data_IF_035877507474
#
_entry.id   IF_035877507474
#
_cell.length_a   1.000
_cell.length_b   1.000
_cell.length_c   1.000
_cell.angle_alpha   90.00
_cell.angle_beta   90.00
_cell.angle_gamma   90.00
#
_symmetry.space_group_name_H-M   'P 1'
#
loop_
_entity.id
_entity.type
_entity.pdbx_description
1 polymer ?
#
# COMPACT_ATOMS: atom_id res chain seq x y z
N UNK A 1 9.43 -35.88 -10.51
CA UNK A 1 10.96 -35.24 -9.83
C UNK A 1 11.17 -34.34 -11.68
N UNK A 2 11.00 -35.38 -12.68
CA UNK A 2 11.47 -35.21 -14.14
C UNK A 2 11.13 -33.73 -14.86
N UNK A 3 9.57 -33.34 -14.07
CA UNK A 3 9.24 -32.42 -14.82
C UNK A 3 9.76 -30.98 -14.32
N UNK A 4 10.18 -31.19 -13.08
CA UNK A 4 10.32 -30.30 -12.83
C UNK A 4 11.79 -29.68 -12.62
N UNK A 5 12.82 -30.70 -13.13
CA UNK A 5 13.86 -30.67 -13.49
C UNK A 5 13.97 -29.83 -14.93
N UNK A 6 12.84 -30.66 -15.61
CA UNK A 6 12.77 -29.95 -17.69
C UNK A 6 12.86 -28.08 -16.94
N UNK A 7 11.41 -28.17 -16.30
CA UNK A 7 10.55 -26.68 -16.10
C UNK A 7 12.54 -26.07 -15.46
N UNK A 8 12.52 -26.38 -14.51
CA UNK A 8 13.79 -25.72 -13.85
C UNK A 8 14.96 -25.31 -14.51
N UNK A 9 15.50 -26.35 -15.63
CA UNK A 9 16.12 -25.91 -16.91
C UNK A 9 15.98 -25.25 -17.37
N UNK A 10 14.79 -24.97 -18.36
CA UNK A 10 14.34 -24.33 -18.94
C UNK A 10 14.37 -22.84 -18.40
N UNK A 11 13.78 -22.53 -16.98
CA UNK A 11 13.59 -21.58 -16.40
C UNK A 11 14.72 -20.61 -16.27
N UNK A 12 16.06 -21.41 -15.62
CA UNK A 12 17.40 -20.76 -15.93
C UNK A 12 17.61 -20.21 -17.26
N UNK A 13 17.48 -21.17 -17.97
CA UNK A 13 18.38 -20.90 -19.93
C UNK A 13 17.09 -18.81 -20.07
N UNK A 14 16.23 -19.35 -19.70
CA UNK A 14 15.52 -18.31 -20.02
C UNK A 14 15.62 -16.94 -19.35
N UNK A 15 16.00 -17.12 -17.81
CA UNK A 15 16.77 -16.16 -17.05
C UNK A 15 17.61 -15.84 -17.93
N UNK A 16 18.45 -16.32 -18.09
CA UNK A 16 19.96 -16.08 -17.88
C UNK A 16 19.92 -15.44 -19.33
N UNK A 17 19.12 -15.82 -20.40
CA UNK A 17 19.04 -15.28 -21.99
C UNK A 17 18.78 -13.62 -21.47
N UNK A 18 17.63 -13.50 -20.91
CA UNK A 18 16.91 -12.16 -19.94
C UNK A 18 17.49 -10.96 -19.44
N UNK A 19 18.21 -11.73 -18.86
CA UNK A 19 19.65 -10.73 -18.08
C UNK A 19 20.88 -10.43 -19.19
N UNK A 20 20.77 -11.11 -20.07
CA UNK A 20 22.12 -11.54 -21.43
C UNK A 20 21.18 -10.32 -22.30
N UNK A 21 20.23 -9.89 -22.43
CA UNK A 21 19.28 -9.20 -23.38
C UNK A 21 20.27 -7.51 -23.12
N UNK A 22 20.49 -6.69 -24.64
CA UNK A 22 21.38 -5.72 -24.56
C UNK A 22 20.67 -4.89 -23.81
N UNK A 23 19.20 -4.96 -23.88
CA UNK A 23 17.89 -3.91 -23.26
C UNK A 23 17.83 -3.64 -21.85
N UNK A 24 18.51 -5.18 -21.13
CA UNK A 24 18.36 -5.29 -19.44
C UNK A 24 19.99 -4.95 -19.32
N UNK A 25 20.74 -5.22 -19.87
CA UNK A 25 21.91 -4.87 -19.50
C UNK A 25 22.54 -3.38 -19.66
N UNK A 26 21.73 -2.34 -20.20
CA UNK A 26 21.82 -1.50 -20.44
C UNK A 26 21.33 -0.44 -19.37
N UNK A 27 20.19 -1.37 -18.48
CA UNK A 27 19.41 -0.57 -17.93
C UNK A 27 20.43 -0.04 -16.54
N UNK A 28 20.23 1.14 -15.62
CA UNK A 28 20.76 1.58 -14.30
C UNK A 28 20.62 0.84 -13.88
N UNK A 29 19.05 -0.07 -13.64
CA UNK A 29 19.18 -0.73 -12.75
C UNK A 29 19.47 -1.97 -12.52
N UNK A 30 20.31 -2.63 -13.53
CA UNK A 30 21.16 -3.51 -13.48
C UNK A 30 22.49 -3.75 -13.26
N UNK A 31 22.78 -2.77 -13.02
CA UNK A 31 24.25 -1.86 -12.93
C UNK A 31 24.40 -1.31 -11.51
N UNK A 32 23.67 -1.40 -10.60
CA UNK A 32 22.98 -0.30 -9.61
C UNK A 32 22.92 -1.51 -8.76
N UNK A 33 23.84 -1.15 -7.49
CA UNK A 33 23.82 -2.17 -6.25
C UNK A 33 23.53 -1.17 -4.87
N UNK A 34 22.28 -1.78 -4.25
CA UNK A 34 22.06 -1.14 -3.02
C UNK A 34 22.83 -2.04 -1.81
N UNK A 35 23.63 -1.09 -0.97
CA UNK A 35 24.21 -1.81 0.28
C UNK A 35 23.17 -0.92 1.67
N UNK A 36 22.90 -1.77 2.12
CA UNK A 36 22.37 -1.52 3.75
C UNK A 36 23.39 -1.58 4.39
N UNK A 37 22.81 -1.07 5.84
CA UNK A 37 23.51 -1.64 6.92
C UNK A 37 25.02 -0.97 7.34
N UNK A 38 25.15 0.07 6.57
CA UNK A 38 26.39 0.71 6.55
C UNK A 38 27.34 1.38 7.51
N UNK A 39 28.11 1.18 7.78
CA UNK A 39 28.82 1.69 9.45
C UNK A 39 28.67 2.62 9.00
N UNK A 40 28.84 3.81 9.57
CA UNK A 40 28.90 5.43 9.87
C UNK A 40 30.63 5.85 9.60
N UNK A 41 31.51 4.91 10.06
CA UNK A 41 32.91 5.26 9.93
C UNK A 41 33.28 5.02 8.28
N UNK A 42 32.24 4.11 7.37
CA UNK A 42 32.94 3.86 6.17
C UNK A 42 31.36 4.65 4.75
N UNK A 43 30.95 5.69 5.39
CA UNK A 43 29.88 6.42 5.24
C UNK A 43 30.36 7.75 3.95
N UNK A 44 31.49 7.79 3.81
CA UNK A 44 32.35 8.46 3.12
C UNK A 44 32.07 8.11 1.72
N UNK A 45 32.43 9.09 0.60
CA UNK A 45 32.70 8.82 -1.01
C UNK A 45 33.84 7.98 -0.94
N UNK A 46 35.00 8.28 -0.35
CA UNK A 46 36.21 8.03 -0.72
C UNK A 46 36.47 6.75 0.11
N UNK A 47 35.75 6.48 1.22
CA UNK A 47 36.26 5.19 1.51
C UNK A 47 35.02 4.08 1.20
N UNK A 48 33.86 4.32 0.21
CA UNK A 48 33.29 3.58 -0.81
C UNK A 48 34.49 3.28 -1.92
N UNK A 49 34.82 4.38 -2.24
CA UNK A 49 35.44 4.32 -3.71
C UNK A 49 36.75 3.40 -3.50
N UNK A 50 37.16 3.33 -2.17
CA UNK A 50 38.69 2.52 -2.02
C UNK A 50 38.12 1.22 -1.64
N UNK A 51 37.07 0.84 -0.96
CA UNK A 51 36.46 -0.55 -1.00
C UNK A 51 36.03 -1.27 -2.67
N UNK A 52 35.91 -0.62 -3.58
CA UNK A 52 35.58 -1.29 -4.64
C UNK A 52 36.78 -0.73 -5.94
N UNK A 53 37.67 -0.64 -5.44
CA UNK A 53 39.03 -0.83 -5.84
C UNK A 53 39.22 0.12 -7.56
N UNK A 54 38.06 1.49 -7.22
CA UNK A 54 37.74 2.80 -8.59
C UNK A 54 36.68 2.17 -9.14
N UNK A 55 36.01 0.84 -9.35
CA UNK A 55 35.13 0.15 -10.18
C UNK A 55 33.40 1.09 -10.43
N UNK A 56 33.30 1.96 -9.33
CA UNK A 56 32.36 2.51 -9.28
C UNK A 56 32.30 3.75 -9.98
N UNK A 57 31.37 4.27 -10.86
CA UNK A 57 31.15 5.04 -11.75
C UNK A 57 30.32 6.33 -11.22
N UNK A 58 29.39 5.98 -10.26
CA UNK A 58 28.99 7.04 -9.52
C UNK A 58 27.78 6.36 -7.78
N UNK A 59 28.09 7.05 -7.04
CA UNK A 59 27.76 7.13 -5.67
C UNK A 59 26.69 7.70 -5.15
N UNK A 60 25.96 7.22 -4.91
CA UNK A 60 24.86 8.26 -4.29
C UNK A 60 24.79 7.61 -2.90
N UNK A 61 24.95 8.64 -1.62
CA UNK A 61 24.92 8.48 -0.50
C UNK A 61 23.30 8.75 0.13
N UNK A 62 22.43 8.04 0.91
CA UNK A 62 21.64 8.69 1.04
C UNK A 62 21.03 9.14 2.02
N UNK A 63 20.30 9.98 2.72
CA UNK A 63 19.92 10.95 3.38
C UNK A 63 18.66 11.16 4.44
N UNK A 64 18.44 11.73 4.98
CA UNK A 64 17.23 11.78 5.70
C UNK A 64 16.41 13.25 5.11
N UNK A 65 15.62 12.78 4.09
CA UNK A 65 14.61 13.52 3.76
C UNK A 65 13.48 14.01 4.03
N UNK A 66 12.91 13.51 5.66
CA UNK A 66 11.53 13.54 6.25
C UNK A 66 10.83 14.81 6.34
N UNK A 67 12.32 15.90 6.54
CA UNK A 67 11.56 17.13 6.74
C UNK A 67 11.37 17.66 5.57
N UNK A 68 12.04 17.68 4.46
CA UNK A 68 11.35 18.08 3.24
C UNK A 68 10.49 17.28 2.49
N UNK A 69 10.30 16.37 2.88
CA UNK A 69 9.57 15.20 2.29
C UNK A 69 7.91 15.78 3.12
N UNK A 70 8.02 16.42 4.17
CA UNK A 70 6.72 16.57 4.95
C UNK A 70 6.00 18.42 4.29
N UNK A 71 7.15 19.13 3.64
CA UNK A 71 6.94 20.39 3.87
C UNK A 71 6.53 20.32 1.90
N UNK A 72 7.35 19.55 1.53
CA UNK A 72 6.63 19.17 -0.19
C UNK A 72 4.90 18.54 0.23
N UNK A 73 5.39 17.47 0.68
CA UNK A 73 4.09 16.90 0.92
C UNK A 73 2.58 18.01 1.20
N UNK A 74 2.89 18.75 2.54
CA UNK A 74 1.86 19.78 2.84
C UNK A 74 1.70 21.06 1.81
N UNK A 75 2.64 21.39 1.10
CA UNK A 75 2.65 21.78 -0.11
C UNK A 75 1.69 21.24 -1.23
N UNK A 76 2.29 20.73 -1.46
CA UNK A 76 1.31 19.94 -2.79
C UNK A 76 0.12 19.72 -2.45
N UNK A 77 -0.95 19.25 -0.67
CA UNK A 77 -2.10 18.78 -0.62
C UNK A 77 -2.57 20.36 -0.23
N UNK A 78 -1.89 21.59 -0.15
CA UNK A 78 -2.09 22.95 0.22
C UNK A 78 -2.71 23.15 -1.57
N UNK A 79 -1.46 22.97 -2.63
CA UNK A 79 -1.83 23.27 -4.07
C UNK A 79 -3.32 22.52 -4.58
N UNK A 80 -3.33 21.25 -4.59
CA UNK A 80 -4.57 20.36 -4.70
C UNK A 80 -6.07 20.65 -3.93
N UNK A 81 -5.87 21.35 -2.77
CA UNK A 81 -6.98 22.52 -2.56
C UNK A 81 -7.07 23.49 -3.21
N UNK A 82 -6.06 23.77 -3.51
CA UNK A 82 -6.00 25.72 -3.87
C UNK A 82 -7.12 24.99 -5.13
N UNK A 83 -6.11 24.32 -6.02
CA UNK A 83 -7.12 23.70 -7.82
C UNK A 83 -8.10 23.25 -7.74
N UNK A 84 -8.51 22.86 -6.44
CA UNK A 84 -10.37 22.39 -6.10
C UNK A 84 -10.85 23.26 -5.69
N UNK A 85 -10.34 23.84 -5.59
CA UNK A 85 -11.29 25.33 -5.14
C UNK A 85 -11.36 26.53 -6.07
N UNK A 86 -10.66 26.41 -6.63
CA UNK A 86 -10.35 27.29 -8.05
C UNK A 86 -11.61 26.65 -9.16
N UNK A 87 -10.94 25.52 -9.39
CA UNK A 87 -12.23 25.04 -10.21
C UNK A 87 -13.07 24.95 -9.91
N UNK A 88 -13.94 24.73 -8.65
CA UNK A 88 -15.15 24.72 -8.28
C UNK A 88 -16.25 26.31 -8.59
N UNK A 89 -15.05 27.33 -8.21
CA UNK A 89 -15.34 28.46 -8.33
C UNK A 89 -15.73 28.82 -9.86
N UNK A 90 -14.49 28.61 -10.98
CA UNK A 90 -14.89 28.18 -12.21
C UNK A 90 -15.92 28.21 -12.74
N UNK A 91 -16.17 26.72 -12.36
CA UNK A 91 -17.13 25.58 -12.60
C UNK A 91 -18.56 26.45 -12.57
N UNK A 92 -18.67 27.09 -10.85
CA UNK A 92 -19.98 28.36 -10.56
C UNK A 92 -19.87 29.41 -11.73
N UNK A 93 -19.18 29.86 -11.82
CA UNK A 93 -18.78 30.97 -12.77
C UNK A 93 -19.68 30.72 -14.24
N UNK A 94 -19.24 29.56 -14.94
CA UNK A 94 -19.26 29.30 -16.03
C UNK A 94 -20.82 28.44 -16.30
N UNK A 95 -21.69 28.09 -15.53
CA UNK A 95 -22.91 27.49 -14.98
C UNK A 95 -23.56 28.84 -14.73
N UNK A 96 -23.35 29.98 -14.32
CA UNK A 96 -24.17 30.93 -14.30
C UNK A 96 -24.27 31.74 -15.66
N UNK A 97 -22.63 31.54 -16.25
CA UNK A 97 -22.50 32.54 -17.51
C UNK A 97 -23.85 31.67 -18.57
N UNK A 98 -23.59 30.27 -18.36
CA UNK A 98 -24.88 29.21 -19.43
C UNK A 98 -25.73 29.98 -19.20
N UNK A 99 -26.36 29.74 -18.16
CA UNK A 99 -27.52 30.46 -17.62
C UNK A 99 -28.16 31.41 -18.00
N UNK A 100 -27.18 32.82 -17.80
CA UNK A 100 -27.52 33.73 -18.22
C UNK A 100 -27.53 33.99 -20.15
N UNK A 101 -26.54 33.28 -20.70
CA UNK A 101 -27.02 33.34 -22.04
C UNK A 101 -28.04 32.35 -22.62
N UNK A 102 -28.41 30.91 -21.94
CA UNK A 102 -29.50 30.60 -22.34
C UNK A 102 -31.04 31.81 -21.84
N UNK A 103 -30.64 32.29 -20.71
CA UNK A 103 -32.16 33.13 -20.51
C UNK A 103 -31.75 34.23 -21.67
N UNK A 104 -31.11 34.66 -21.34
CA UNK A 104 -30.69 36.07 -23.03
C UNK A 104 -31.32 35.64 -24.37
N UNK A 105 -30.71 34.23 -24.80
CA UNK A 105 -30.92 33.35 -26.27
C UNK A 105 -32.51 33.35 -26.16
N UNK A 106 -33.55 32.96 -24.86
CA UNK A 106 -34.75 32.45 -24.47
C UNK A 106 -35.91 34.17 -24.81
N UNK A 107 -35.35 34.96 -24.22
CA UNK A 107 -35.62 36.44 -23.99
C UNK A 107 -34.99 37.21 -25.40
N UNK A 108 -34.43 36.86 -26.23
CA UNK A 108 -34.83 37.65 -27.61
C UNK A 108 -35.35 37.18 -28.64
N UNK A 109 -35.90 35.82 -28.35
CA UNK A 109 -36.78 35.09 -28.84
C UNK A 109 -38.33 35.60 -28.15
N UNK A 110 -38.19 35.49 -27.16
CA UNK A 110 -39.62 36.05 -26.39
C UNK A 110 -39.98 37.79 -26.43
N UNK A 111 -38.62 38.70 -26.33
CA UNK A 111 -38.20 40.42 -26.56
C UNK A 111 -39.31 40.58 -27.98
N UNK A 112 -40.08 40.08 -28.86
CA UNK A 112 -41.14 40.45 -29.50
C UNK A 112 -42.41 40.61 -29.27
N UNK A 113 -42.41 40.05 -27.51
CA UNK A 113 -43.84 40.96 -26.19
C UNK A 113 -43.31 41.08 -24.97
N UNK A 114 -42.91 42.49 -24.78
CA UNK A 114 -43.18 43.08 -23.49
C UNK A 114 -42.47 43.72 -22.84
N UNK A 115 -42.10 45.37 -22.98
CA UNK A 115 -41.44 45.45 -21.86
C UNK A 115 -41.40 45.43 -20.40
N UNK A 116 -40.82 45.43 -19.73
CA UNK A 116 -40.21 46.08 -18.34
C UNK A 116 -38.89 45.56 -17.85
N UNK A 117 -38.51 47.44 -17.48
CA UNK A 117 -37.19 47.33 -16.19
C UNK A 117 -35.38 46.93 -16.83
N UNK A 118 -35.09 47.62 -17.37
CA UNK A 118 -33.38 47.13 -16.79
C UNK A 118 -32.40 47.62 -16.15
N UNK A 119 -33.12 47.65 -14.30
CA UNK A 119 -32.96 47.91 -13.46
C UNK A 119 -32.14 47.02 -12.65
N UNK A 120 -31.89 45.64 -13.45
CA UNK A 120 -30.77 44.84 -12.34
C UNK A 120 -29.55 44.79 -13.35
N UNK A 121 -29.08 46.14 -13.23
CA UNK A 121 -27.94 46.38 -13.67
C UNK A 121 -26.52 45.98 -12.68
N UNK A 122 -26.56 44.81 -12.36
CA UNK A 122 -25.04 44.17 -11.85
C UNK A 122 -24.87 43.08 -12.18
N UNK A 123 -25.09 43.01 -13.58
CA UNK A 123 -24.99 42.37 -14.57
C UNK A 123 -23.70 41.99 -15.51
N UNK A 124 -23.60 43.63 -16.03
CA UNK A 124 -22.82 44.00 -16.73
C UNK A 124 -21.08 44.23 -16.47
N UNK A 125 -20.90 43.96 -15.31
CA UNK A 125 -19.22 44.04 -15.26
C UNK A 125 -19.35 42.23 -14.49
N UNK A 126 -18.08 41.62 -15.37
CA UNK A 126 -17.59 40.35 -15.30
C UNK A 126 -16.62 39.92 -14.21
N UNK A 127 -17.45 40.62 -12.86
CA UNK A 127 -16.90 40.96 -11.63
C UNK A 127 -17.22 39.04 -11.09
N UNK A 128 -16.23 38.09 -11.09
CA UNK A 128 -17.57 36.89 -10.52
C UNK A 128 -17.94 37.30 -9.04
N UNK A 129 -18.83 36.85 -8.76
CA UNK A 129 -19.52 36.83 -7.46
C UNK A 129 -18.15 36.15 -6.50
N UNK A 130 -17.40 37.87 -5.77
CA UNK A 130 -16.59 37.02 -4.50
C UNK A 130 -17.41 36.27 -3.82
N UNK A 131 -18.26 36.62 -3.06
CA UNK A 131 -19.43 36.37 -2.35
C UNK A 131 -19.70 34.86 -1.94
N UNK A 132 -19.51 34.01 -3.33
CA UNK A 132 -20.29 32.61 -2.96
C UNK A 132 -18.81 31.84 -3.46
N UNK A 133 -17.22 32.11 -3.07
CA UNK A 133 -16.34 31.57 -3.46
C UNK A 133 -16.27 30.36 -2.10
N UNK A 134 -15.79 29.32 -2.40
CA UNK A 134 -15.89 28.13 -2.30
C UNK A 134 -15.04 28.09 -0.08
N UNK A 135 -15.49 28.23 0.64
CA UNK A 135 -14.87 28.21 2.28
C UNK A 135 -14.74 27.45 2.50
N UNK A 136 -13.86 26.70 3.45
CA UNK A 136 -13.33 25.72 4.38
C UNK A 136 -13.20 25.96 5.71
N UNK A 137 -13.33 25.05 6.97
CA UNK A 137 -12.87 25.52 7.83
C UNK A 137 -11.14 25.05 8.52
N UNK A 138 -10.69 25.71 9.37
CA UNK A 138 -8.86 25.39 9.36
C UNK A 138 -8.64 23.80 10.40
N UNK A 139 -10.12 23.90 11.42
CA UNK A 139 -9.42 22.61 12.28
C UNK A 139 -10.24 21.62 12.03
N UNK A 140 -9.88 20.48 12.95
CA UNK A 140 -9.68 19.17 12.85
C UNK A 140 -10.72 18.46 12.23
N UNK A 141 -10.96 17.73 11.41
CA UNK A 141 -12.38 17.46 10.59
C UNK A 141 -12.95 18.44 9.84
N UNK A 142 -13.00 19.57 9.96
CA UNK A 142 -13.91 20.79 9.46
C UNK A 142 -14.90 21.10 10.45
N UNK A 143 -14.81 21.11 11.52
CA UNK A 143 -15.67 21.10 11.99
C UNK A 143 -15.52 21.64 13.06
N UNK A 144 -14.52 22.62 13.94
CA UNK A 144 -13.82 23.14 14.75
C UNK A 144 -13.25 24.64 13.55
N UNK A 145 -13.25 25.83 13.97
CA UNK A 145 -12.84 26.60 13.65
C UNK A 145 -13.15 27.62 12.56
N UNK A 146 -12.18 28.92 11.93
CA UNK A 146 -13.03 30.13 11.54
C UNK A 146 -13.34 29.30 9.82
N UNK A 147 -14.10 30.13 9.76
CA UNK A 147 -14.48 29.62 8.28
C UNK A 147 -14.21 30.97 7.20
N UNK A 148 -12.76 30.33 6.58
CA UNK A 148 -12.17 31.18 5.52
C UNK A 148 -12.45 30.80 4.23
N UNK A 149 -12.04 31.78 2.97
CA UNK A 149 -11.94 31.41 1.68
C UNK A 149 -11.05 30.72 1.44
N UNK A 150 -10.77 29.60 1.07
CA UNK A 150 -10.07 28.66 0.43
C UNK A 150 -9.45 28.95 -0.68
N UNK A 151 -9.68 29.57 -1.47
CA UNK A 151 -8.68 30.39 -2.11
C UNK A 151 -7.36 31.36 -1.82
N UNK A 152 -8.41 32.51 -1.08
CA UNK A 152 -6.82 33.13 -0.27
C UNK A 152 -6.45 32.80 0.72
N UNK A 153 -6.62 31.65 1.40
CA UNK A 153 -6.41 30.85 2.76
C UNK A 153 -5.33 30.00 1.98
N UNK A 154 -5.19 29.24 0.67
CA UNK A 154 -4.19 28.66 -0.24
C UNK A 154 -3.16 29.42 -0.37
N UNK A 155 -3.81 30.49 -1.31
CA UNK A 155 -2.30 31.33 -1.88
C UNK A 155 -1.33 32.22 -0.71
N UNK A 156 -1.96 32.22 0.20
CA UNK A 156 -1.13 32.93 1.94
C UNK A 156 -0.46 31.89 2.29
N UNK A 157 -0.78 30.74 2.09
CA UNK A 157 -0.50 29.00 2.75
C UNK A 157 0.76 29.28 1.91
N UNK A 158 0.47 29.01 0.85
CA UNK A 158 1.99 28.92 -0.19
C UNK A 158 2.77 29.96 0.00
N UNK A 159 2.26 31.36 0.09
CA UNK A 159 3.35 32.42 -0.21
C UNK A 159 4.33 31.89 1.23
N UNK A 160 3.82 31.22 2.17
CA UNK A 160 5.07 30.80 3.52
C UNK A 160 5.36 29.61 2.77
N UNK A 161 5.02 28.54 2.59
CA UNK A 161 5.18 27.14 2.04
C UNK A 161 6.55 27.16 1.04
N UNK A 162 5.79 27.76 -0.25
CA UNK A 162 7.16 27.76 -1.06
C UNK A 162 8.59 28.26 -0.36
N UNK A 163 8.95 29.35 0.09
CA UNK A 163 10.28 29.21 0.77
C UNK A 163 10.51 28.48 1.50
N UNK A 164 9.70 27.89 2.34
CA UNK A 164 10.31 26.90 3.07
C UNK A 164 10.68 25.41 2.34
N UNK A 165 10.07 24.80 1.68
CA UNK A 165 10.09 24.06 0.49
C UNK A 165 11.67 24.42 -0.03
N UNK A 166 12.23 25.69 -0.46
CA UNK A 166 13.30 25.90 -0.95
C UNK A 166 14.44 25.65 -0.25
N UNK A 167 14.18 26.11 0.96
CA UNK A 167 14.96 26.33 2.35
C UNK A 167 15.84 24.70 2.45
N UNK A 168 14.20 23.97 2.52
CA UNK A 168 14.64 22.49 2.52
C UNK A 168 15.44 22.05 1.32
N UNK A 169 15.11 22.18 0.22
CA UNK A 169 15.79 21.84 -1.09
C UNK A 169 17.15 22.17 -0.74
N UNK A 170 17.61 23.90 -0.33
CA UNK A 170 18.79 24.04 -0.42
C UNK A 170 19.76 23.31 0.48
N UNK A 171 19.17 23.27 1.89
CA UNK A 171 19.96 22.04 2.93
C UNK A 171 19.98 20.62 2.09
N UNK A 172 18.98 20.34 1.27
CA UNK A 172 19.86 19.27 0.49
C UNK A 172 20.96 19.46 -0.30
N UNK A 173 20.78 19.82 -0.87
CA UNK A 173 22.02 20.35 -1.61
C UNK A 173 23.33 20.65 -1.18
N UNK A 174 23.57 21.15 0.01
CA UNK A 174 23.97 21.37 0.74
C UNK A 174 25.04 20.75 1.65
N UNK A 175 24.31 19.21 1.70
CA UNK A 175 24.85 17.88 2.79
C UNK A 175 24.70 18.04 3.92
N UNK A 176 23.57 19.24 4.12
CA UNK A 176 23.22 19.57 5.59
C UNK A 176 21.97 18.43 5.83
N UNK A 177 22.16 17.40 6.05
CA UNK A 177 21.40 16.03 6.77
C UNK A 177 22.00 15.16 7.16
N UNK A 178 21.30 14.09 8.30
CA UNK A 178 21.59 13.36 8.42
C UNK A 178 21.96 12.10 7.19
N UNK A 179 23.37 11.48 6.76
CA UNK A 179 23.33 10.44 6.20
C UNK A 179 22.41 9.34 6.86
N UNK A 180 21.91 8.92 5.65
CA UNK A 180 21.64 7.16 5.88
C UNK A 180 22.30 5.82 5.98
N UNK A 181 22.59 4.81 6.58
CA UNK A 181 23.02 3.38 7.21
C UNK A 181 23.08 3.08 4.98
N UNK A 182 22.99 3.83 4.08
CA UNK A 182 22.64 3.01 2.82
C UNK A 182 22.72 4.06 1.67
N UNK A 183 23.51 3.21 0.86
CA UNK A 183 24.42 3.86 -0.25
C UNK A 183 23.76 3.28 -1.56
N UNK A 184 24.03 3.44 -2.65
CA UNK A 184 23.72 3.12 -4.06
C UNK A 184 24.93 3.20 -4.80
N UNK A 185 25.40 2.57 -5.56
CA UNK A 185 26.41 2.48 -6.81
C UNK A 185 26.18 1.99 -7.76
N UNK A 186 26.13 2.65 -8.38
CA UNK A 186 26.50 2.17 -10.70
C UNK A 186 27.70 1.75 -10.65
N UNK A 187 27.27 0.82 -11.11
CA UNK A 187 28.72 0.31 -11.79
C UNK A 187 28.62 0.53 -13.86
N UNK A 188 29.83 0.39 -14.29
CA UNK A 188 29.86 0.61 -15.65
C UNK A 188 29.07 -0.86 -16.39
N UNK A 189 29.78 -1.78 -15.92
CA UNK A 189 29.13 -3.24 -16.40
C UNK A 189 28.04 -3.77 -15.63
N UNK A 190 26.96 -4.70 -15.86
CA UNK A 190 26.65 -5.41 -15.36
C UNK A 190 27.33 -6.64 -14.42
N UNK A 191 27.93 -6.55 -15.34
CA UNK A 191 29.07 -7.83 -14.34
C UNK A 191 29.73 -7.50 -13.01
N UNK A 192 30.63 -6.43 -13.38
CA UNK A 192 31.17 -6.21 -11.94
C UNK A 192 29.91 -5.50 -10.61
N UNK A 193 29.01 -4.91 -11.53
CA UNK A 193 27.50 -4.92 -9.79
C UNK A 193 27.23 -6.15 -9.90
N UNK A 194 26.99 -7.57 -10.73
CA UNK A 194 26.76 -8.63 -9.53
C UNK A 194 28.18 -9.14 -8.86
N UNK A 195 29.44 -8.86 -9.43
CA UNK A 195 30.74 -9.58 -8.40
C UNK A 195 30.60 -8.66 -7.23
N UNK A 196 30.27 -7.42 -7.03
CA UNK A 196 30.67 -6.26 -6.09
C UNK A 196 29.43 -6.98 -5.18
N UNK A 197 28.05 -7.14 -6.00
CA UNK A 197 26.99 -7.75 -5.06
C UNK A 197 27.14 -9.63 -4.82
N UNK A 198 28.08 -10.06 -4.33
CA UNK A 198 28.25 -11.14 -3.77
C UNK A 198 29.75 -11.29 -3.40
N UNK A 199 30.57 -10.21 -4.03
CA UNK A 199 32.00 -10.32 -2.78
C UNK A 199 31.81 -10.02 -0.99
N UNK A 200 32.34 -10.56 -0.31
CA UNK A 200 32.50 -9.78 0.75
C UNK A 200 32.80 -8.50 1.06
N UNK A 201 32.27 -6.92 1.55
CA UNK A 201 32.50 -6.39 1.46
C UNK A 201 33.17 -5.44 2.50
N UNK A 202 32.99 -6.04 4.03
CA UNK A 202 33.44 -5.54 5.27
C UNK A 202 34.05 -7.20 5.99
N UNK A 203 35.01 -6.79 6.39
CA UNK A 203 35.72 -8.01 7.79
C UNK A 203 34.34 -8.23 8.93
N UNK A 204 33.47 -7.31 9.45
CA UNK A 204 32.81 -7.83 10.72
C UNK A 204 31.59 -8.16 9.96
N UNK A 205 31.51 -9.13 10.05
CA UNK A 205 29.93 -9.97 9.89
C UNK A 205 28.91 -9.42 9.87
N UNK A 206 27.57 -9.47 8.87
CA UNK A 206 26.43 -8.47 9.19
C UNK A 206 26.34 -6.55 8.69
N UNK A 207 27.70 -6.62 8.57
CA UNK A 207 27.67 -5.19 8.06
C UNK A 207 27.91 -5.33 6.57
N UNK A 208 27.18 -4.30 6.02
CA UNK A 208 27.11 -4.09 4.35
C UNK A 208 26.15 -4.57 4.07
N UNK A 209 25.27 -5.69 4.80
CA UNK A 209 23.97 -6.46 4.33
C UNK A 209 22.76 -6.51 4.86
N UNK A 210 21.33 -6.40 4.56
CA UNK A 210 21.61 -7.24 2.33
C UNK A 210 21.70 -6.13 1.85
N UNK A 211 22.08 -6.95 0.52
CA UNK A 211 22.40 -6.21 -0.56
C UNK A 211 21.80 -6.40 -1.72
N UNK A 212 21.30 -5.43 -2.64
CA UNK A 212 20.34 -5.44 -3.92
C UNK A 212 20.72 -5.07 -4.68
N UNK A 213 20.40 -5.81 -5.82
CA UNK A 213 20.62 -5.65 -7.25
C UNK A 213 19.23 -5.62 -8.28
N UNK A 214 19.38 -4.82 -9.27
CA UNK A 214 17.79 -4.73 -9.65
C UNK A 214 16.87 -4.05 -9.82
N UNK A 215 17.07 -3.19 -8.46
CA UNK A 215 16.04 -2.64 -7.78
C UNK A 215 15.42 -1.35 -9.00
N UNK A 216 14.29 -0.96 -9.35
CA UNK A 216 14.14 0.05 -9.65
C UNK A 216 13.80 1.44 -8.63
N UNK A 217 14.09 2.75 -8.89
CA UNK A 217 13.97 3.67 -7.97
C UNK A 217 12.73 3.98 -7.30
N UNK A 218 11.48 3.40 -8.25
CA UNK A 218 9.96 3.85 -7.64
C UNK A 218 9.47 2.56 -6.94
N UNK A 219 10.59 1.43 -7.01
CA UNK A 219 10.66 -0.10 -6.07
C UNK A 219 10.91 0.45 -4.36
N UNK A 220 12.07 1.26 -4.72
CA UNK A 220 12.71 1.70 -3.31
C UNK A 220 11.55 2.44 -2.15
N UNK A 221 12.25 2.16 -0.97
CA UNK A 221 11.21 2.44 -0.12
C UNK A 221 12.04 3.30 0.65
N UNK A 222 12.22 4.76 0.73
CA UNK A 222 13.45 5.34 1.00
C UNK A 222 13.40 5.66 2.68
N UNK A 223 12.27 5.21 3.43
CA UNK A 223 12.48 5.63 4.56
C UNK A 223 12.92 4.20 5.39
N UNK A 224 12.90 2.80 4.71
CA UNK A 224 13.60 2.00 5.05
C UNK A 224 14.91 1.69 5.14
N UNK A 225 15.64 3.08 4.88
CA UNK A 225 16.81 2.86 4.35
C UNK A 225 17.83 2.87 5.62
N UNK A 226 17.23 3.82 6.47
CA UNK A 226 18.05 4.34 7.49
C UNK A 226 18.03 3.22 8.49
N UNK A 227 17.26 2.01 9.02
CA UNK A 227 17.73 0.79 9.72
C UNK A 227 19.03 0.67 9.53
N UNK A 228 19.77 0.56 10.81
CA UNK A 228 20.78 -0.42 11.31
C UNK A 228 20.17 -2.35 11.33
N UNK A 229 21.49 -2.76 10.75
CA UNK A 229 21.57 -4.63 11.24
C UNK A 229 20.35 -4.76 12.51
N UNK A 230 20.52 -4.24 13.40
CA UNK A 230 20.19 -5.12 14.66
C UNK A 230 18.67 -4.16 14.59
N UNK A 231 18.37 -3.40 14.18
CA UNK A 231 16.65 -2.91 14.03
C UNK A 231 16.01 -3.57 13.02
N UNK A 232 16.93 -4.17 11.68
CA UNK A 232 15.90 -5.43 10.96
C UNK A 232 16.01 -6.30 11.47
N UNK A 233 16.84 -7.08 12.61
CA UNK A 233 17.03 -8.18 12.86
C UNK A 233 15.30 -8.27 14.21
N UNK A 234 15.37 -7.16 15.13
CA UNK A 234 14.55 -7.12 16.22
C UNK A 234 12.97 -7.44 15.15
N UNK A 235 12.92 -5.95 14.49
CA UNK A 235 11.70 -6.36 13.29
C UNK A 235 11.37 -7.48 13.19
N UNK A 236 12.32 -8.05 12.32
CA UNK A 236 11.91 -9.53 11.86
C UNK A 236 11.79 -10.68 12.69
N UNK A 237 12.18 -10.76 13.85
CA UNK A 237 12.12 -11.38 15.03
C UNK A 237 10.31 -11.15 15.44
N UNK A 238 9.95 -10.06 15.32
CA UNK A 238 8.69 -9.51 16.49
C UNK A 238 7.74 -9.73 15.23
N UNK A 239 8.01 -9.77 13.87
CA UNK A 239 6.94 -10.38 12.70
C UNK A 239 6.71 -11.89 12.63
N UNK A 240 8.04 -12.79 12.83
CA UNK A 240 7.72 -14.09 12.96
C UNK A 240 6.46 -14.72 14.79
N UNK A 241 7.46 -13.78 15.39
CA UNK A 241 6.75 -14.04 16.33
C UNK A 241 4.88 -13.52 16.69
N UNK A 242 4.66 -12.74 16.09
CA UNK A 242 3.28 -12.19 15.25
C UNK A 242 2.62 -13.22 14.56
N UNK A 243 3.25 -13.83 13.42
CA UNK A 243 2.87 -14.63 12.34
C UNK A 243 2.09 -15.91 13.34
N UNK A 244 4.02 -16.90 14.40
CA UNK A 244 3.43 -17.66 14.64
C UNK A 244 2.18 -17.95 16.03
N UNK A 245 2.25 -16.66 16.66
CA UNK A 245 0.52 -16.26 17.27
C UNK A 245 -0.41 -16.31 16.33
N UNK A 246 -0.33 -15.60 15.32
CA UNK A 246 -1.30 -15.93 14.73
C UNK A 246 -1.69 -17.52 14.14
N UNK A 247 -0.79 -18.41 13.67
CA UNK A 247 -0.86 -19.41 13.48
C UNK A 247 -1.73 -20.52 14.70
N UNK A 248 -1.42 -20.31 15.79
CA UNK A 248 -1.59 -20.65 16.40
C UNK A 248 -3.14 -20.70 17.10
N UNK A 249 -3.30 -19.30 16.98
CA UNK A 249 -4.56 -18.63 17.41
C UNK A 249 -5.60 -19.31 16.36
N UNK A 250 -5.13 -19.23 14.94
CA UNK A 250 -6.18 -19.94 13.81
C UNK A 250 -6.25 -21.44 13.87
N UNK A 251 -4.98 -22.05 14.99
CA UNK A 251 -5.04 -23.71 15.08
C UNK A 251 -6.65 -24.43 15.36
N UNK A 252 -6.73 -23.41 16.53
CA UNK A 252 -8.38 -23.78 17.18
C UNK A 252 -9.03 -23.63 16.60
N UNK A 253 -10.03 -22.60 15.82
CA UNK A 253 -11.20 -23.22 15.17
C UNK A 253 -10.59 -23.97 14.32
N UNK A 254 -10.02 -24.40 13.39
CA UNK A 254 -9.84 -25.39 12.52
C UNK A 254 -9.86 -27.05 12.96
N UNK A 255 -9.32 -27.23 14.35
CA UNK A 255 -9.54 -28.12 14.50
C UNK A 255 -10.56 -28.38 15.08
N UNK A 256 -11.26 -27.30 15.88
CA UNK A 256 -12.88 -27.63 15.99
C UNK A 256 -13.71 -27.90 14.97
N UNK A 257 -13.31 -27.58 13.84
CA UNK A 257 -13.98 -27.90 12.59
C UNK A 257 -13.87 -29.22 11.63
N UNK A 258 -12.09 -29.31 12.40
CA UNK A 258 -11.64 -31.01 12.05
C UNK A 258 -12.71 -31.98 12.96
N UNK A 259 -12.39 -31.48 14.00
CA UNK A 259 -13.42 -32.72 15.30
C UNK A 259 -15.11 -33.22 14.58
N UNK A 260 -15.47 -31.66 14.42
CA UNK A 260 -16.74 -32.37 13.97
C UNK A 260 -16.76 -32.50 12.36
N UNK A 261 -15.78 -32.62 12.06
CA UNK A 261 -15.96 -33.32 10.29
C UNK A 261 -16.31 -34.52 10.41
N UNK A 262 -15.65 -34.99 11.68
CA UNK A 262 -15.48 -36.53 11.92
C UNK A 262 -16.69 -37.06 12.23
N UNK A 263 -17.27 -38.03 11.61
CA UNK A 263 -19.07 -38.97 11.26
C UNK A 263 -18.42 -39.79 12.85
N UNK A 264 -17.59 -40.22 13.28
CA UNK A 264 -17.85 -40.77 14.58
C UNK A 264 -18.21 -40.09 15.94
N UNK A 265 -17.88 -39.01 15.79
CA UNK A 265 -17.85 -37.66 16.50
C UNK A 265 -18.87 -37.16 16.49
N UNK A 266 -19.79 -36.80 15.52
CA UNK A 266 -21.63 -36.76 15.36
C UNK A 266 -22.15 -37.33 15.80
N UNK A 267 -21.85 -38.86 15.82
CA UNK A 267 -22.86 -39.52 15.90
C UNK A 267 -22.90 -40.21 17.51
N UNK A 268 -22.23 -39.34 18.46
CA UNK A 268 -22.05 -39.46 19.64
C UNK A 268 -23.20 -38.32 20.43
N UNK A 269 -23.40 -37.00 19.65
CA UNK A 269 -23.89 -35.80 20.11
C UNK A 269 -25.56 -36.30 20.27
N UNK A 270 -26.28 -35.72 21.41
CA UNK A 270 -27.70 -36.37 21.56
C UNK A 270 -28.19 -34.93 20.70
N UNK A 271 -29.25 -35.62 19.78
CA UNK A 271 -30.30 -35.07 18.89
C UNK A 271 -29.71 -35.86 17.28
N UNK A 272 -28.37 -36.43 17.15
CA UNK A 272 -28.35 -36.69 15.67
C UNK A 272 -27.71 -38.07 15.42
N UNK A 273 -28.62 -38.52 15.96
CA UNK A 273 -28.67 -39.90 15.75
C UNK A 273 -29.37 -40.70 14.15
N UNK A 274 -29.79 -39.65 13.72
CA UNK A 274 -30.51 -40.01 12.18
C UNK A 274 -29.46 -40.26 11.12
N UNK A 275 -28.33 -40.11 11.29
CA UNK A 275 -26.92 -40.14 10.71
C UNK A 275 -26.61 -41.71 11.03
N UNK A 276 -27.26 -42.46 11.61
CA UNK A 276 -26.96 -44.01 11.87
C UNK A 276 -26.75 -44.86 10.42
N UNK A 277 -28.71 -43.99 9.95
CA UNK A 277 -29.64 -44.70 8.89
C UNK A 277 -29.03 -44.51 7.68
N UNK A 278 -27.72 -43.96 6.88
CA UNK A 278 -27.47 -43.89 5.75
C UNK A 278 -26.97 -45.08 5.21
N UNK A 279 -27.41 -45.32 3.72
CA UNK A 279 -26.88 -46.88 3.39
C UNK A 279 -25.27 -46.42 3.58
N UNK A 280 -24.46 -48.15 3.02
CA UNK A 280 -23.51 -47.87 3.13
C UNK A 280 -23.00 -48.71 1.98
N UNK A 281 -22.31 -48.38 1.00
CA UNK A 281 -21.71 -49.03 -0.40
C UNK A 281 -21.32 -49.93 -0.28
N UNK A 282 -21.13 -50.90 -1.60
CA UNK A 282 -20.41 -52.22 -1.46
C UNK A 282 -19.08 -52.71 -0.88
N UNK A 283 -18.48 -51.82 -0.71
CA UNK A 283 -16.99 -51.57 -0.46
C UNK A 283 -16.82 -51.64 1.09
N UNK A 284 -18.29 -51.33 2.05
CA UNK A 284 -18.04 -51.29 3.58
C UNK A 284 -17.79 -49.11 3.57
N UNK A 285 -17.92 -48.85 3.24
CA UNK A 285 -17.85 -47.15 3.27
C UNK A 285 -19.06 -46.38 2.99
N UNK A 286 -19.56 -45.49 4.37
CA UNK A 286 -20.43 -44.49 4.29
C UNK A 286 -21.02 -44.05 3.11
N UNK A 287 -21.63 -43.73 2.17
CA UNK A 287 -22.16 -42.79 1.33
C UNK A 287 -23.17 -41.52 1.77
N UNK A 288 -21.80 -40.40 2.77
CA UNK A 288 -22.47 -39.32 3.19
C UNK A 288 -23.17 -38.59 2.19
N UNK A 289 -24.47 -38.41 1.89
CA UNK A 289 -25.29 -37.34 1.29
C UNK A 289 -25.75 -36.27 2.28
N UNK A 290 -25.17 -35.29 2.31
CA UNK A 290 -25.55 -34.25 3.23
C UNK A 290 -24.70 -32.84 3.31
N UNK A 291 -24.92 -32.17 4.19
CA UNK A 291 -23.83 -31.11 4.67
C UNK A 291 -22.11 -31.40 4.88
N UNK A 292 -22.71 -32.58 5.65
CA UNK A 292 -21.36 -33.18 6.14
C UNK A 292 -20.30 -33.43 5.22
N UNK A 293 -20.51 -33.93 3.85
CA UNK A 293 -20.18 -34.39 3.07
C UNK A 293 -19.11 -33.18 2.27
N UNK A 294 -19.86 -32.22 2.44
CA UNK A 294 -19.17 -30.62 1.72
C UNK A 294 -18.25 -30.26 3.23
N UNK A 295 -17.75 -31.00 4.26
CA UNK A 295 -17.30 -30.44 5.56
C UNK A 295 -15.69 -30.10 4.70
N UNK A 296 -14.93 -30.41 3.95
CA UNK A 296 -13.97 -29.91 3.10
C UNK A 296 -14.00 -28.02 2.32
N UNK A 297 -15.39 -28.53 1.96
CA UNK A 297 -15.63 -27.14 1.05
C UNK A 297 -16.16 -26.09 2.08
N UNK A 298 -16.19 -26.55 3.41
CA UNK A 298 -16.30 -25.64 3.99
C UNK A 298 -15.59 -24.86 4.96
N UNK A 299 -14.04 -25.25 4.70
CA UNK A 299 -12.90 -24.92 4.69
C UNK A 299 -12.30 -24.00 3.68
N UNK A 300 -13.15 -24.05 2.62
CA UNK A 300 -12.67 -22.97 1.35
C UNK A 300 -13.80 -21.69 2.03
N UNK A 301 -14.89 -21.82 2.30
CA UNK A 301 -15.49 -20.87 2.90
C UNK A 301 -15.12 -19.95 4.22
N UNK A 302 -14.20 -20.46 4.76
CA UNK A 302 -12.83 -20.28 5.53
C UNK A 302 -11.85 -19.51 5.04
N UNK A 303 -11.40 -20.35 3.79
CA UNK A 303 -10.00 -19.55 3.42
C UNK A 303 -10.48 -18.12 2.44
N UNK A 304 -12.00 -18.74 2.03
CA UNK A 304 -11.96 -17.53 0.79
C UNK A 304 -12.37 -15.35 1.52
N UNK A 305 -11.72 -15.99 2.87
CA UNK A 305 -12.02 -14.88 3.30
C UNK A 305 -10.19 -14.69 3.46
N UNK A 306 -9.40 -14.47 2.76
CA UNK A 306 -7.89 -14.59 2.91
C UNK A 306 -7.29 -13.94 4.03
N UNK A 307 -6.43 -15.14 4.62
CA UNK A 307 -6.06 -14.66 6.32
C UNK A 307 -5.68 -12.95 5.71
N UNK A 308 -5.57 -12.21 6.68
CA UNK A 308 -5.79 -11.10 6.45
C UNK A 308 -4.33 -10.66 5.70
N UNK A 309 -4.88 -10.38 4.27
CA UNK A 309 -3.58 -10.07 3.11
C UNK A 309 -2.33 -10.36 3.84
N UNK A 310 -1.87 -11.72 3.81
CA UNK A 310 -0.27 -11.72 4.15
C UNK A 310 0.33 -11.51 2.77
N UNK A 311 0.41 -9.98 2.27
CA UNK A 311 1.10 -10.03 1.32
C UNK A 311 2.41 -10.45 1.84
N UNK A 312 2.90 -10.80 0.95
CA UNK A 312 3.97 -11.72 0.22
C UNK A 312 5.22 -11.12 1.27
N UNK A 313 5.54 -11.56 2.38
CA UNK A 313 6.63 -10.99 3.37
C UNK A 313 7.62 -11.24 2.32
N UNK A 314 8.20 -10.54 1.53
CA UNK A 314 9.47 -10.51 0.48
C UNK A 314 10.24 -10.19 1.14
N UNK A 315 10.69 -11.67 2.58
CA UNK A 315 12.19 -11.94 3.38
C UNK A 315 13.26 -10.76 3.11
N UNK A 316 13.43 -10.22 2.03
CA UNK A 316 14.52 -9.68 1.60
C UNK A 316 14.23 -7.70 2.11
N UNK A 317 12.99 -7.13 2.08
CA UNK A 317 12.85 -6.00 2.07
C UNK A 317 12.14 -5.06 3.49
N UNK A 318 12.11 -4.43 4.28
CA UNK A 318 12.06 -3.42 5.67
C UNK A 318 11.20 -2.94 5.23
N UNK A 319 10.16 -3.50 4.43
CA UNK A 319 8.44 -2.64 3.92
C UNK A 319 7.30 -3.51 5.03
N UNK A 320 7.07 -3.37 6.38
CA UNK A 320 5.85 -3.57 6.96
C UNK A 320 5.97 -2.14 8.20
N UNK A 321 5.53 -1.34 7.92
CA UNK A 321 4.69 -0.48 8.83
C UNK A 321 2.67 0.32 8.24
N UNK A 322 2.89 -0.56 7.58
CA UNK A 322 0.82 0.00 7.03
C UNK A 322 0.12 -0.54 7.35
N UNK A 323 0.20 -2.08 6.68
CA UNK A 323 -1.24 -2.88 7.39
C UNK A 323 -1.44 -3.87 7.94
N UNK A 324 -0.83 -3.71 9.57
CA UNK A 324 -1.03 -5.27 10.04
C UNK A 324 -2.06 -4.16 11.56
N UNK A 325 -1.88 -2.68 11.48
CA UNK A 325 -3.00 -1.92 12.22
C UNK A 325 -3.91 -1.58 11.34
N UNK A 326 -4.46 -1.75 10.26
CA UNK A 326 -5.76 -2.20 9.15
C UNK A 326 -6.59 -2.95 9.42
N UNK A 327 -5.98 -4.09 9.94
CA UNK A 327 -6.65 -5.58 9.69
C UNK A 327 -7.61 -5.82 10.71
N UNK A 328 -7.23 -4.65 11.64
CA UNK A 328 -8.01 -4.92 13.24
C UNK A 328 -9.82 -4.53 12.85
N UNK A 329 -10.16 -3.98 12.43
CA UNK A 329 -11.16 -3.48 12.02
C UNK A 329 -12.22 -4.89 10.88
N UNK A 330 -11.34 -5.60 9.94
CA UNK A 330 -11.42 -6.83 9.43
C UNK A 330 -11.86 -7.92 10.10
N UNK A 331 -11.12 -7.81 11.19
CA UNK A 331 -11.33 -9.19 11.95
C UNK A 331 -11.95 -9.14 12.72
N UNK A 332 -12.39 -8.18 13.02
CA UNK A 332 -13.84 -7.34 13.98
C UNK A 332 -15.33 -7.76 13.50
N UNK A 333 -14.85 -7.17 12.21
CA UNK A 333 -16.05 -8.16 11.03
C UNK A 333 -16.32 -9.08 10.64
N UNK A 334 -15.37 -9.89 10.93
CA UNK A 334 -14.72 -11.44 10.72
C UNK A 334 -15.59 -12.34 12.00
N UNK A 335 -15.48 -11.62 13.21
CA UNK A 335 -16.07 -11.99 14.19
C UNK A 335 -17.59 -11.92 14.14
N UNK A 336 -18.23 -10.59 14.09
CA UNK A 336 -19.23 -10.38 13.76
C UNK A 336 -20.02 -11.39 13.09
N UNK A 337 -19.20 -11.81 11.69
CA UNK A 337 -20.13 -12.46 10.52
C UNK A 337 -20.23 -14.02 10.61
N UNK A 338 -19.40 -14.08 11.13
CA UNK A 338 -19.25 -15.90 12.01
C UNK A 338 -20.19 -16.10 13.11
N UNK A 339 -20.55 -14.70 14.23
CA UNK A 339 -21.83 -15.08 15.29
C UNK A 339 -22.78 -14.72 14.43
N UNK A 340 -23.12 -14.28 12.97
CA UNK A 340 -23.88 -14.30 12.43
C UNK A 340 -24.16 -15.36 12.05
N UNK A 341 -23.51 -15.92 10.98
CA UNK A 341 -23.83 -17.58 10.61
C UNK A 341 -23.70 -18.17 11.41
N UNK A 342 -23.31 -18.69 12.45
CA UNK A 342 -23.75 -19.04 13.75
C UNK A 342 -24.65 -19.56 13.81
N UNK A 343 -25.52 -18.06 14.35
CA UNK A 343 -27.19 -17.87 14.44
C UNK A 343 -28.14 -18.26 13.54
N UNK A 344 -27.36 -18.65 12.47
CA UNK A 344 -28.29 -18.88 11.26
C UNK A 344 -28.38 -20.17 11.06
N UNK A 345 -26.94 -20.74 11.39
CA UNK A 345 -26.81 -22.46 11.13
C UNK A 345 -27.73 -22.90 12.07
N UNK A 346 -27.65 -22.23 13.53
CA UNK A 346 -28.18 -22.98 14.76
C UNK A 346 -29.91 -22.69 14.98
N UNK A 347 -30.31 -21.93 13.86
CA UNK A 347 -32.06 -21.27 13.34
C UNK A 347 -32.25 -22.62 12.60
N UNK A 348 -31.42 -22.73 11.24
CA UNK A 348 -32.00 -24.11 10.77
C UNK A 348 -32.00 -25.22 10.94
N UNK A 349 -30.77 -25.71 11.80
CA UNK A 349 -31.14 -26.87 13.01
C UNK A 349 -32.47 -27.05 13.57
N UNK A 350 -32.88 -25.89 13.96
CA UNK A 350 -33.91 -25.54 15.19
C UNK A 350 -35.09 -25.87 14.35
N UNK A 351 -35.28 -25.21 13.11
CA UNK A 351 -36.63 -25.71 11.60
C UNK A 351 -36.81 -26.81 11.30
N UNK A 352 -35.38 -27.76 11.41
CA UNK A 352 -35.59 -29.01 11.24
C UNK A 352 -35.84 -30.68 12.09
N UNK A 353 -36.15 -29.28 13.45
CA UNK A 353 -36.36 -30.44 14.73
C UNK A 353 -37.87 -30.37 14.84
N UNK A 354 -38.85 -29.30 14.20
CA UNK A 354 -40.08 -29.36 14.48
C UNK A 354 -41.20 -29.70 13.45
N UNK A 355 -40.71 -30.74 12.54
CA UNK A 355 -41.30 -31.50 11.42
C UNK A 355 -40.84 -32.56 11.16
#
# INVERSE_FOLDING_TARGET
MYAIIREFFFYVNLRQAFLLAPQYAKRISSRTVLFTSVPKECLDEDCIRSLFNGSAKKIWITGDTKQLDRTIQERDNVVMKLEKAEIEWIRLCNKERIKYETKTGNEAERATTSTSDPESGNLVTGRSREDKRPTHREGPLGLIGEKVDTIQWGRKKLEDLIPEAQNAQNNWLTDDYEKHTAFFIEFSTQYDAQVAFQAATHHRALQMSPRFISIKPNEVIWKSLNYSWWQVAIRRYVIYTAIAGLVVFWALPVTIVGIIAQVNTIKSLPGLTWIQNIPQDANGNEKIYGPAAYGPSYCTSFNSVPPPKVIYVNYEQSMIDRYLISSIPGIMRLLTALEKEYKRVARQSLCLMDN
#
